data_IF_173403580558
#
_entry.id   IF_173403580558
#
_cell.length_a   1.000
_cell.length_b   1.000
_cell.length_c   1.000
_cell.angle_alpha   90.00
_cell.angle_beta   90.00
_cell.angle_gamma   90.00
#
_symmetry.space_group_name_H-M   'P 1'
#
loop_
_entity.id
_entity.type
_entity.pdbx_description
1 polymer ?
#
# COMPACT_ATOMS: atom_id res chain seq x y z
N UNK A 1 -8.13 -12.48 -24.35
CA UNK A 1 -7.90 -11.26 -23.84
C UNK A 1 -8.25 -11.00 -22.46
N UNK A 2 -9.07 -11.33 -21.83
CA UNK A 2 -9.26 -11.37 -20.43
C UNK A 2 -8.05 -12.36 -19.21
N UNK A 3 -7.62 -13.28 -19.95
CA UNK A 3 -7.10 -14.47 -19.09
C UNK A 3 -5.31 -14.05 -18.90
N UNK A 4 -4.99 -13.16 -20.17
CA UNK A 4 -4.21 -12.54 -20.07
C UNK A 4 -3.63 -11.51 -18.97
N UNK A 5 -4.70 -10.72 -19.46
CA UNK A 5 -5.08 -9.44 -18.50
C UNK A 5 -4.92 -10.20 -16.81
N UNK A 6 -5.41 -10.85 -16.27
CA UNK A 6 -5.80 -11.67 -15.08
C UNK A 6 -4.28 -12.11 -14.79
N UNK A 7 -3.26 -12.12 -15.49
CA UNK A 7 -2.00 -13.09 -15.06
C UNK A 7 -1.34 -11.58 -14.93
N UNK A 8 -1.25 -11.25 -15.76
CA UNK A 8 -0.39 -9.77 -15.25
C UNK A 8 -0.74 -9.16 -14.42
N UNK A 9 -2.02 -9.05 -13.98
CA UNK A 9 -2.53 -8.41 -12.35
C UNK A 9 -1.81 -8.92 -11.22
N UNK A 10 -1.92 -10.38 -11.68
CA UNK A 10 -1.39 -11.36 -9.97
C UNK A 10 0.07 -11.34 -10.16
N UNK A 11 0.79 -11.43 -11.32
CA UNK A 11 2.45 -11.02 -11.55
C UNK A 11 2.66 -9.59 -10.48
N UNK A 12 1.74 -8.96 -11.48
CA UNK A 12 2.21 -7.18 -10.58
C UNK A 12 1.48 -7.42 -9.29
N UNK A 13 0.46 -7.86 -8.86
CA UNK A 13 -0.04 -7.63 -7.29
C UNK A 13 0.11 -8.18 -6.41
N UNK A 14 0.74 -9.62 -6.62
CA UNK A 14 1.05 -10.04 -5.29
C UNK A 14 2.83 -9.29 -5.26
N UNK A 15 3.76 -9.32 -6.08
CA UNK A 15 4.69 -8.40 -5.16
C UNK A 15 4.21 -6.94 -4.66
N UNK A 16 3.75 -6.44 -5.18
CA UNK A 16 3.25 -5.23 -4.53
C UNK A 16 2.46 -5.29 -3.06
N UNK A 17 1.40 -6.27 -2.94
CA UNK A 17 0.91 -6.30 -1.95
C UNK A 17 2.26 -6.95 -0.65
N UNK A 18 2.97 -7.92 -1.05
CA UNK A 18 4.27 -8.56 -0.30
C UNK A 18 4.78 -7.50 0.21
N UNK A 19 5.35 -6.87 -0.88
CA UNK A 19 6.25 -5.29 -0.74
C UNK A 19 5.48 -4.47 0.61
N UNK A 20 4.54 -4.32 0.14
CA UNK A 20 3.17 -3.51 1.19
C UNK A 20 3.83 -4.20 2.61
N UNK A 21 3.66 -4.70 2.60
CA UNK A 21 4.25 -5.21 4.47
C UNK A 21 5.84 -5.69 4.73
N UNK A 22 6.45 -6.15 3.65
CA UNK A 22 8.20 -6.21 4.12
C UNK A 22 8.81 -4.78 4.13
N UNK A 23 8.36 -3.85 3.54
CA UNK A 23 9.04 -2.24 3.46
C UNK A 23 8.73 -1.92 5.20
N UNK A 24 7.72 -1.77 5.53
CA UNK A 24 7.61 -1.19 6.94
C UNK A 24 8.02 -2.43 8.06
N UNK A 25 7.95 -3.48 7.58
CA UNK A 25 8.72 -4.76 8.57
C UNK A 25 10.11 -4.47 8.69
N UNK A 26 10.96 -4.13 7.37
CA UNK A 26 12.42 -4.21 7.10
C UNK A 26 12.30 -2.70 8.14
N UNK A 27 11.55 -1.28 7.90
CA UNK A 27 11.98 -0.33 8.73
C UNK A 27 12.12 -0.51 9.91
N UNK A 28 10.92 -1.00 10.88
CA UNK A 28 10.90 -1.41 12.08
C UNK A 28 12.26 -2.33 12.43
N UNK A 29 12.94 -3.15 11.97
CA UNK A 29 13.88 -3.96 12.36
C UNK A 29 14.98 -3.39 12.18
N UNK A 30 14.87 -2.56 11.05
CA UNK A 30 15.90 -0.80 11.14
C UNK A 30 15.88 -0.34 12.84
N UNK A 31 14.93 0.22 13.10
CA UNK A 31 14.55 1.03 13.91
C UNK A 31 14.71 -0.19 15.62
N UNK A 32 14.31 -1.13 15.92
CA UNK A 32 14.80 -1.80 16.87
C UNK A 32 16.25 -2.46 16.63
N UNK A 33 16.63 -2.40 15.65
CA UNK A 33 18.37 -3.05 15.75
C UNK A 33 19.08 -1.35 16.24
N UNK A 34 19.19 -0.35 15.56
CA UNK A 34 20.00 0.72 15.75
C UNK A 34 19.89 1.26 17.59
N UNK A 35 18.27 0.97 17.65
CA UNK A 35 17.89 1.56 19.18
C UNK A 35 18.33 0.29 20.49
N UNK A 36 18.66 -0.72 19.79
CA UNK A 36 19.45 -1.93 20.35
C UNK A 36 20.85 -1.79 20.58
N UNK A 37 21.55 -0.78 19.93
CA UNK A 37 23.33 -1.09 19.96
C UNK A 37 23.47 0.41 19.67
N UNK A 38 22.94 1.42 20.60
CA UNK A 38 23.11 3.29 20.63
C UNK A 38 24.88 2.96 21.10
N UNK A 39 25.95 2.83 21.35
CA UNK A 39 27.21 2.83 21.49
C UNK A 39 27.60 2.96 19.66
N UNK A 40 27.19 2.28 18.68
CA UNK A 40 27.52 2.17 17.44
C UNK A 40 26.78 2.52 16.46
N UNK A 41 25.92 2.70 16.58
CA UNK A 41 24.83 3.19 15.59
C UNK A 41 24.08 4.29 15.81
N UNK A 42 23.65 5.46 15.19
CA UNK A 42 22.75 6.71 15.16
C UNK A 42 22.24 6.84 13.81
N UNK A 43 20.75 7.37 14.02
CA UNK A 43 20.07 8.01 12.89
C UNK A 43 20.89 9.39 12.79
N UNK A 44 21.40 9.72 11.85
CA UNK A 44 21.49 10.40 10.81
C UNK A 44 20.34 11.24 11.00
N UNK A 45 19.30 11.20 10.32
CA UNK A 45 18.27 11.96 10.33
C UNK A 45 16.79 11.13 10.44
N UNK A 46 16.80 11.09 12.21
CA UNK A 46 16.07 10.77 12.53
C UNK A 46 13.97 11.04 11.83
N UNK A 47 14.07 12.24 11.94
CA UNK A 47 12.61 12.60 11.39
C UNK A 47 12.28 11.86 10.04
N UNK A 48 13.75 11.90 8.94
CA UNK A 48 13.12 11.07 7.72
C UNK A 48 12.22 9.25 8.03
N UNK A 49 13.32 8.97 8.53
CA UNK A 49 13.14 7.53 8.94
C UNK A 49 11.64 7.54 9.72
N UNK A 50 11.37 8.40 10.68
CA UNK A 50 9.46 8.23 11.43
C UNK A 50 8.51 8.68 9.71
N UNK A 51 8.81 9.38 9.52
CA UNK A 51 8.27 9.66 7.87
C UNK A 51 7.87 8.71 7.61
N UNK A 52 8.91 8.21 7.00
CA UNK A 52 8.85 7.15 6.41
C UNK A 52 8.18 5.30 7.09
N UNK A 53 8.55 5.31 7.93
CA UNK A 53 7.61 4.48 8.59
C UNK A 53 6.47 4.63 8.74
N UNK A 54 6.41 5.60 9.31
CA UNK A 54 5.13 6.31 9.29
C UNK A 54 4.07 5.83 7.89
N UNK A 55 4.18 6.63 6.86
CA UNK A 55 3.75 6.48 5.66
C UNK A 55 3.82 4.85 4.91
N UNK A 56 4.68 4.24 5.36
CA UNK A 56 4.76 2.51 4.59
C UNK A 56 3.61 1.53 5.80
N UNK A 57 3.72 1.97 6.92
CA UNK A 57 2.41 1.45 8.00
C UNK A 57 1.00 2.14 7.68
N UNK A 58 0.84 3.13 6.73
CA UNK A 58 -0.71 3.27 6.99
C UNK A 58 -1.22 2.58 6.06
N UNK A 59 -0.39 2.40 5.24
CA UNK A 59 -1.14 1.15 3.84
C UNK A 59 -1.64 -0.04 3.98
N UNK A 60 -0.36 -0.64 4.68
CA UNK A 60 -1.50 -2.29 5.37
C UNK A 60 -2.16 -1.75 6.35
N UNK A 61 -2.16 -0.95 7.42
CA UNK A 61 -3.04 -0.97 8.41
C UNK A 61 -4.64 -0.62 7.70
N UNK A 62 -4.79 0.25 6.60
CA UNK A 62 -6.07 0.29 5.91
C UNK A 62 -6.60 -1.06 4.79
N UNK A 63 -5.15 -1.50 4.94
CA UNK A 63 -6.02 -3.34 3.99
C UNK A 63 -6.50 -3.59 5.22
N UNK A 64 -5.55 -4.19 6.71
CA UNK A 64 -6.08 -4.93 7.44
C UNK A 64 -7.44 -4.69 8.10
N UNK A 65 -7.59 -2.97 8.13
CA UNK A 65 -8.95 -2.61 8.78
C UNK A 65 -9.85 -2.96 7.68
N UNK A 66 -9.69 -2.88 6.76
CA UNK A 66 -10.54 -3.52 5.37
C UNK A 66 -11.21 -5.21 5.43
N UNK A 67 -10.11 -5.77 5.25
CA UNK A 67 -10.31 -7.49 5.50
C UNK A 67 -10.98 -7.62 6.58
N UNK A 68 -11.04 -6.77 8.17
CA UNK A 68 -11.75 -7.00 9.40
C UNK A 68 -13.06 -6.87 8.91
N UNK A 69 -13.57 -5.44 8.67
CA UNK A 69 -14.77 -5.05 8.44
C UNK A 69 -15.66 -5.36 7.00
N UNK A 70 -14.93 -5.95 6.20
CA UNK A 70 -15.44 -6.27 4.77
C UNK A 70 -15.50 -8.27 4.37
N UNK A 71 -15.08 -8.48 5.53
CA UNK A 71 -15.12 -10.46 5.47
C UNK A 71 -13.91 -10.60 4.60
N UNK A 72 -13.17 -10.66 4.69
CA UNK A 72 -12.29 -10.71 3.85
C UNK A 72 -12.15 -10.42 2.23
N UNK A 73 -12.58 -9.59 2.07
CA UNK A 73 -12.93 -8.63 0.44
C UNK A 73 -11.73 -7.59 0.59
N UNK A 74 -10.37 -7.68 -0.20
CA UNK A 74 -9.81 -6.66 -0.36
C UNK A 74 -9.98 -5.47 -1.17
N UNK A 75 -11.42 -4.60 -0.63
CA UNK A 75 -12.38 -3.67 -1.17
C UNK A 75 -11.91 -2.33 -1.72
N UNK A 76 -10.72 -2.10 -0.86
CA UNK A 76 -9.51 -0.81 -1.18
C UNK A 76 -8.92 -0.69 -2.89
N UNK A 77 -8.20 -2.34 -2.81
CA UNK A 77 -7.20 -1.98 -4.20
C UNK A 77 -8.34 -1.81 -5.39
N UNK A 78 -9.65 -2.65 -4.76
CA UNK A 78 -10.59 -2.46 -5.75
C UNK A 78 -11.06 -1.12 -6.07
N UNK A 79 -11.26 -0.42 -4.76
CA UNK A 79 -11.91 1.22 -5.35
C UNK A 79 -11.01 2.33 -6.05
N UNK A 80 -9.65 1.89 -5.44
CA UNK A 80 -8.65 3.13 -5.88
C UNK A 80 -9.06 3.74 -6.95
N UNK A 81 -9.54 4.88 -7.63
CA UNK A 81 -9.46 5.03 -8.61
C UNK A 81 -7.51 5.63 -9.70
N UNK A 82 -7.79 5.41 -10.76
CA UNK A 82 -6.53 5.74 -12.43
C UNK A 82 -5.39 6.95 -10.84
N UNK A 83 -6.50 8.13 -10.91
CA UNK A 83 -5.80 9.69 -10.39
C UNK A 83 -5.25 9.61 -8.71
N UNK A 84 -5.96 8.95 -7.74
CA UNK A 84 -5.36 8.23 -6.51
C UNK A 84 -4.14 7.42 -6.82
N UNK A 85 -4.31 6.41 -7.64
CA UNK A 85 -3.32 5.32 -7.46
C UNK A 85 -1.96 6.38 -7.93
N UNK A 86 -1.69 7.35 -9.25
CA UNK A 86 -0.88 8.39 -9.56
C UNK A 86 -0.39 8.81 -8.51
N UNK A 87 -1.36 9.81 -7.97
CA UNK A 87 -0.95 10.32 -6.43
C UNK A 87 -0.39 9.99 -5.44
N UNK A 88 -0.58 8.68 -5.21
CA UNK A 88 0.04 7.77 -4.30
C UNK A 88 1.22 7.42 -4.65
N UNK A 89 1.88 6.84 -6.15
CA UNK A 89 3.12 6.36 -6.60
C UNK A 89 4.12 7.64 -6.56
N UNK A 90 3.41 8.88 -7.32
CA UNK A 90 4.11 10.42 -7.07
C UNK A 90 5.16 10.72 -5.52
N UNK A 91 4.11 10.71 -4.84
CA UNK A 91 4.20 11.02 -3.38
C UNK A 91 5.39 9.83 -2.92
N UNK A 92 5.01 8.30 -3.46
CA UNK A 92 6.30 6.94 -2.92
C UNK A 92 7.75 7.26 -3.73
N UNK A 93 7.70 7.96 -4.92
CA UNK A 93 8.49 8.06 -5.76
C UNK A 93 9.65 9.37 -4.83
N UNK A 94 8.78 10.65 -4.50
CA UNK A 94 9.85 11.45 -3.84
C UNK A 94 9.74 10.93 -2.42
N UNK A 95 9.33 10.36 -1.54
CA UNK A 95 9.78 9.96 -0.42
C UNK A 95 10.95 8.80 -0.42
N UNK A 96 11.02 7.90 -1.35
CA UNK A 96 12.00 6.97 -1.84
C UNK A 96 13.46 7.75 -2.19
N UNK A 97 12.78 8.56 -2.96
CA UNK A 97 14.54 9.82 -3.46
C UNK A 97 14.97 10.54 -2.40
N UNK A 98 14.10 11.05 -1.47
CA UNK A 98 14.36 11.47 -0.55
C UNK A 98 15.04 11.07 0.38
N UNK A 99 14.18 9.77 1.25
CA UNK A 99 15.01 8.85 2.04
C UNK A 99 16.16 8.31 1.71
N UNK A 100 16.06 7.84 0.33
CA UNK A 100 17.55 7.56 -0.16
C UNK A 100 19.07 8.21 -0.33
N UNK A 101 18.69 10.06 -0.34
CA UNK A 101 19.56 10.54 -0.60
C UNK A 101 19.73 11.43 1.37
N UNK A 102 19.29 11.36 1.73
CA UNK A 102 19.29 11.46 3.50
C UNK A 102 20.03 10.39 4.21
N UNK A 103 19.72 9.17 3.87
CA UNK A 103 20.44 8.36 4.76
C UNK A 103 21.14 7.58 3.69
N UNK A 104 21.56 8.19 2.70
CA UNK A 104 22.85 6.60 2.00
C UNK A 104 24.20 7.05 3.25
N UNK A 105 24.36 8.13 3.81
CA UNK A 105 25.67 8.60 4.50
C UNK A 105 25.50 7.86 6.15
N UNK A 106 24.34 7.66 6.45
CA UNK A 106 24.32 7.49 7.88
C UNK A 106 25.30 6.48 8.52
N UNK A 107 25.80 5.45 7.75
CA UNK A 107 26.68 4.35 8.33
C UNK A 107 28.38 4.37 7.77
N UNK A 108 28.41 6.05 7.66
CA UNK A 108 30.10 6.68 7.05
C UNK A 108 30.81 5.97 8.04
N UNK A 109 32.04 5.03 7.65
CA UNK A 109 32.73 5.17 6.28
C UNK A 109 32.25 3.76 5.27
N UNK A 110 30.89 3.21 5.52
CA UNK A 110 30.74 1.80 5.19
C UNK A 110 30.32 2.05 3.42
N UNK A 111 30.67 1.44 3.04
CA UNK A 111 29.98 1.48 1.56
C UNK A 111 28.41 1.46 1.54
N UNK A 112 28.33 1.92 0.94
CA UNK A 112 26.64 1.68 0.40
C UNK A 112 25.46 0.29 0.21
N UNK A 113 26.46 -0.83 -0.52
CA UNK A 113 26.21 -1.41 -1.24
C UNK A 113 26.66 -2.90 -0.33
N UNK A 114 27.08 -2.60 0.65
CA UNK A 114 27.66 -3.15 2.06
C UNK A 114 28.52 -4.64 1.39
N UNK A 115 29.29 -4.23 0.64
CA UNK A 115 30.13 -5.75 0.03
C UNK A 115 30.99 -6.43 1.44
N UNK A 116 30.52 -8.06 1.03
CA UNK A 116 31.53 -8.97 2.03
C UNK A 116 32.82 -8.53 2.34
N UNK A 117 33.68 -7.98 0.95
CA UNK A 117 35.04 -7.89 0.87
C UNK A 117 35.54 -6.68 1.86
N UNK A 118 34.59 -5.72 2.48
CA UNK A 118 34.64 -4.46 3.22
C UNK A 118 34.87 -5.09 5.22
N UNK A 119 35.40 -4.09 5.32
CA UNK A 119 36.15 -4.95 6.89
C UNK A 119 35.77 -3.96 7.77
N UNK A 120 34.10 -4.30 7.94
CA UNK A 120 34.08 -3.96 8.99
C UNK A 120 34.22 -4.04 10.28
N UNK A 121 33.96 -2.79 10.94
CA UNK A 121 34.35 -2.55 12.67
C UNK A 121 33.40 -3.28 13.51
N UNK A 122 32.95 -3.95 13.52
CA UNK A 122 31.65 -5.14 14.12
C UNK A 122 30.77 -5.89 13.41
N UNK A 123 30.28 -6.76 13.83
CA UNK A 123 29.27 -7.73 12.94
C UNK A 123 28.14 -6.39 13.51
N UNK A 124 28.03 -5.58 14.08
CA UNK A 124 27.16 -4.81 14.19
C UNK A 124 26.58 -3.81 13.31
N UNK A 125 27.81 -3.40 12.60
CA UNK A 125 27.67 -2.45 11.46
C UNK A 125 27.07 -3.17 10.40
N UNK A 126 28.09 -4.41 10.19
CA UNK A 126 27.80 -4.79 9.33
C UNK A 126 26.38 -5.34 8.53
N UNK A 127 25.76 -6.01 9.78
CA UNK A 127 23.98 -6.08 9.92
C UNK A 127 23.27 -5.06 9.93
N UNK A 128 23.70 -3.94 10.57
CA UNK A 128 23.34 -2.58 10.31
C UNK A 128 23.32 -2.55 9.02
N UNK A 129 24.06 -2.64 7.67
CA UNK A 129 24.33 -2.20 6.74
C UNK A 129 23.36 -2.63 6.06
N UNK A 130 23.11 -4.49 6.09
CA UNK A 130 22.43 -5.04 5.20
C UNK A 130 21.09 -4.99 5.73
N UNK A 131 20.43 -4.62 6.64
CA UNK A 131 19.04 -4.36 7.29
C UNK A 131 19.14 -2.80 6.39
N UNK A 132 19.57 -1.93 6.15
CA UNK A 132 19.31 -0.77 5.55
C UNK A 132 19.14 -0.89 3.71
N UNK A 133 20.56 -1.86 3.50
CA UNK A 133 20.17 -2.04 1.89
C UNK A 133 19.13 -2.73 1.54
N UNK A 134 18.97 -3.93 2.48
CA UNK A 134 17.47 -4.41 2.08
C UNK A 134 15.93 -3.55 2.11
N UNK A 135 16.07 -2.89 3.09
CA UNK A 135 15.07 -1.55 3.28
C UNK A 135 15.03 -1.04 1.92
N UNK A 136 16.04 0.03 1.37
CA UNK A 136 15.81 0.43 0.44
C UNK A 136 15.53 -0.06 -1.05
N UNK A 137 16.27 -1.78 -1.22
CA UNK A 137 16.16 -2.44 -2.36
C UNK A 137 14.44 -2.68 -2.26
N UNK A 138 13.87 -3.15 -1.03
CA UNK A 138 12.62 -3.03 -1.39
C UNK A 138 11.08 -1.87 -1.48
N UNK A 139 12.03 -0.64 -1.08
CA UNK A 139 11.60 0.78 -1.61
C UNK A 139 11.45 1.16 -2.65
N UNK A 140 12.04 0.61 -3.44
CA UNK A 140 12.48 0.84 -4.54
C UNK A 140 12.03 -0.11 -5.67
N UNK A 141 11.91 -1.35 -5.10
CA UNK A 141 10.97 -2.46 -5.50
C UNK A 141 9.48 -2.07 -5.79
N UNK A 142 9.34 -1.10 -4.81
CA UNK A 142 7.70 -1.14 -4.50
C UNK A 142 7.33 -0.27 -5.54
N UNK A 143 8.54 1.24 -5.38
CA UNK A 143 8.49 1.67 -6.49
C UNK A 143 8.19 1.16 -8.26
N UNK A 144 9.31 0.62 -8.36
CA UNK A 144 9.19 -0.49 -9.60
C UNK A 144 7.78 -0.77 -10.16
N UNK A 145 7.76 -1.67 -9.24
CA UNK A 145 6.02 -2.80 -9.32
C UNK A 145 5.15 -1.67 -9.52
N UNK A 146 4.87 -0.47 -8.83
CA UNK A 146 3.75 0.46 -9.08
C UNK A 146 3.59 1.50 -10.26
N UNK A 147 4.75 1.34 -10.79
CA UNK A 147 5.20 1.84 -12.38
C UNK A 147 4.74 1.39 -13.30
N UNK A 148 4.93 0.31 -13.11
CA UNK A 148 4.63 -1.18 -13.80
C UNK A 148 2.89 -1.36 -13.93
N UNK A 149 2.34 -1.22 -12.60
CA UNK A 149 1.20 -1.39 -12.58
C UNK A 149 0.47 -0.31 -13.17
N UNK A 150 0.68 1.46 -13.52
CA UNK A 150 0.29 2.28 -13.97
C UNK A 150 0.77 2.15 -15.26
N UNK A 151 1.45 2.14 -15.73
CA UNK A 151 2.00 1.60 -17.23
C UNK A 151 0.89 0.48 -17.61
N UNK A 152 0.79 -1.01 -17.20
CA UNK A 152 -0.08 -1.86 -17.86
C UNK A 152 -1.95 -1.39 -17.71
N UNK A 153 -2.46 -0.53 -16.66
CA UNK A 153 -3.12 -0.27 -16.26
C UNK A 153 -3.50 1.06 -17.51
N UNK A 154 -2.68 1.71 -18.07
CA UNK A 154 -2.58 2.80 -19.17
C UNK A 154 -2.68 2.10 -20.63
N UNK A 155 -2.21 1.21 -21.00
CA UNK A 155 -2.14 0.24 -22.18
C UNK A 155 -3.04 -0.87 -22.10
N UNK A 156 -4.44 -0.96 -21.21
CA UNK A 156 -5.43 -1.74 -20.77
C UNK A 156 -4.84 -2.98 -20.31
N UNK A 157 -3.85 -3.71 -20.44
CA UNK A 157 -3.30 -4.84 -20.02
C UNK A 157 -4.10 -5.29 -18.55
N UNK A 158 -4.64 -4.78 -17.90
CA UNK A 158 -5.27 -4.93 -16.68
C UNK A 158 -6.93 -4.66 -16.91
N UNK A 159 -7.53 -5.44 -16.09
CA UNK A 159 -8.82 -6.18 -16.33
C UNK A 159 -9.47 -4.34 -16.02
N UNK A 160 -9.95 -3.44 -17.38
CA UNK A 160 -10.71 -2.63 -16.54
C UNK A 160 -11.96 -2.81 -15.92
N UNK A 161 -12.44 -2.20 -14.32
CA UNK A 161 -13.58 -2.15 -14.30
C UNK A 161 -14.77 -1.16 -15.74
N UNK A 162 -15.61 -2.23 -16.00
CA UNK A 162 -16.77 -1.37 -16.34
C UNK A 162 -17.18 0.25 -15.60
N UNK A 163 -16.73 1.20 -16.26
CA UNK A 163 -17.88 2.54 -15.38
C UNK A 163 -19.07 1.79 -15.66
N UNK A 164 -20.26 1.40 -14.62
CA UNK A 164 -21.45 1.14 -14.68
C UNK A 164 -22.07 3.09 -14.50
N UNK A 165 -22.53 3.32 -15.54
CA UNK A 165 -23.31 5.03 -15.83
C UNK A 165 -23.96 5.44 -14.36
N UNK A 166 -23.17 6.50 -14.18
CA UNK A 166 -23.91 6.91 -12.24
C UNK A 166 -25.56 7.21 -12.24
N UNK A 167 -26.07 6.41 -13.16
CA UNK A 167 -27.51 6.47 -13.79
C UNK A 167 -28.97 5.78 -12.89
N UNK A 168 -27.99 4.42 -12.05
CA UNK A 168 -29.02 3.59 -11.58
C UNK A 168 -29.19 3.45 -10.29
N UNK A 169 -28.43 4.71 -9.40
CA UNK A 169 -28.38 4.19 -8.02
C UNK A 169 -29.58 4.82 -7.42
N UNK A 170 -30.38 6.40 -8.37
CA UNK A 170 -31.17 7.22 -7.88
C UNK A 170 -32.48 6.35 -7.95
N UNK A 171 -33.09 5.34 -9.42
CA UNK A 171 -34.09 4.96 -9.84
C UNK A 171 -34.26 3.18 -9.14
N UNK A 172 -33.70 2.96 -7.86
CA UNK A 172 -33.46 2.21 -7.18
C UNK A 172 -34.05 2.55 -6.04
N UNK A 173 -33.70 3.22 -5.12
CA UNK A 173 -34.24 4.24 -3.93
C UNK A 173 -35.33 4.54 -4.03
N UNK A 174 -36.18 5.31 -5.42
CA UNK A 174 -37.47 5.77 -5.50
C UNK A 174 -38.32 4.60 -5.67
N UNK A 175 -37.78 3.51 -6.50
CA UNK A 175 -38.61 2.44 -6.55
C UNK A 175 -39.23 1.53 -5.02
N UNK A 176 -38.01 1.53 -4.22
CA UNK A 176 -38.47 0.75 -2.80
C UNK A 176 -38.95 1.65 -2.25
N UNK A 177 -39.13 3.00 -2.02
CA UNK A 177 -40.21 4.11 -1.26
C UNK A 177 -41.44 4.02 -2.11
N UNK A 178 -41.37 3.68 -3.11
CA UNK A 178 -43.31 3.46 -3.48
C UNK A 178 -43.78 2.28 -3.47
N UNK A 179 -42.53 1.27 -3.56
CA UNK A 179 -43.15 0.27 -2.77
C UNK A 179 -43.59 -0.29 -1.31
N UNK A 180 -43.33 0.39 -0.88
CA UNK A 180 -43.00 0.50 0.95
C UNK A 180 -44.31 1.38 0.92
N UNK A 181 -44.85 2.55 0.50
CA UNK A 181 -46.08 3.43 0.44
C UNK A 181 -47.18 2.67 0.27
N UNK A 182 -47.33 2.00 -1.10
CA UNK A 182 -48.39 1.05 -1.01
C UNK A 182 -48.81 0.00 -0.10
N UNK A 183 -47.64 -0.71 0.26
CA UNK A 183 -48.09 -1.66 1.48
C UNK A 183 -49.02 -1.48 2.55
N UNK A 184 -48.27 0.28 2.85
CA UNK A 184 -48.84 0.68 4.45
C UNK A 184 -50.31 1.05 4.14
N UNK A 185 -50.80 1.80 2.53
CA UNK A 185 -51.81 2.26 2.78
C UNK A 185 -53.14 1.04 2.33
N UNK A 186 -52.76 -0.15 1.97
CA UNK A 186 -53.57 -1.34 1.89
C UNK A 186 -53.43 -2.27 3.13
N UNK A 187 -52.81 -1.62 4.22
CA UNK A 187 -53.20 -1.99 5.73
C UNK A 187 -53.67 -1.20 6.29
N UNK A 188 -54.25 -0.17 5.81
CA UNK A 188 -55.39 1.10 7.00
C UNK A 188 -56.90 0.63 6.42
N UNK A 189 -56.96 0.43 5.23
CA UNK A 189 -58.27 0.11 4.70
C UNK A 189 -59.38 -1.38 4.67
N UNK A 190 -58.55 -2.05 5.59
CA UNK A 190 -59.01 -3.41 6.19
C UNK A 190 -59.68 -3.04 7.44
N UNK A 191 -61.06 -2.31 8.07
CA UNK A 191 -61.05 -1.82 9.56
C UNK A 191 -61.87 -3.74 9.89
N UNK A 192 -61.58 -4.07 11.06
CA UNK A 192 -61.70 -5.46 11.46
C UNK A 192 -63.46 -5.14 11.40
N UNK A 193 -64.24 -5.87 10.53
CA UNK A 193 -65.98 -6.91 10.78
C UNK A 193 -65.45 -7.33 11.73
N UNK A 194 -65.74 -7.31 13.36
CA UNK A 194 -66.46 -8.16 13.97
C UNK A 194 -66.51 -9.79 14.35
#
# INVERSE_FOLDING_TARGET
MGYLQSIISEILGIPLLLLMFICPALEITKFIYFKKHPDELEFDNFIIEYCYLGISVLFPITVIISLIFTKCRIRILEEMNKEEFLTVLFVWIIIAVVYTILTNQELRPVPYYCPSSYRYSTKIVEIACKIRLANIICMWLFVIFGILWVVSYCFCLLPQREEVPKVKKKATFYQTSIDQEEVIVAREIIPGSS
#
